data_IF_336726647850
#
_entry.id   IF_336726647850
#
_cell.length_a   1.000
_cell.length_b   1.000
_cell.length_c   1.000
_cell.angle_alpha   90.00
_cell.angle_beta   90.00
_cell.angle_gamma   90.00
#
_symmetry.space_group_name_H-M   'P 1'
#
loop_
_entity.id
_entity.type
_entity.pdbx_description
1 polymer ?
#
# COMPACT_ATOMS: atom_id res chain seq x y z
N UNK A 1 -11.27 14.93 5.24
CA UNK A 1 -9.94 15.71 4.68
C UNK A 1 -8.83 14.26 4.80
N UNK A 2 -7.96 13.91 4.34
CA UNK A 2 -7.21 12.97 3.99
C UNK A 2 -5.91 13.67 4.52
N UNK A 3 -5.25 12.75 5.73
CA UNK A 3 -3.94 12.91 6.17
C UNK A 3 -3.24 11.54 5.85
N UNK A 4 -1.84 11.90 6.08
CA UNK A 4 -0.92 10.90 6.31
C UNK A 4 -0.05 10.90 7.51
N UNK A 5 0.33 9.82 7.94
CA UNK A 5 0.25 9.58 9.64
C UNK A 5 1.55 8.45 9.47
N UNK A 6 2.69 8.72 10.02
CA UNK A 6 3.52 7.92 10.32
C UNK A 6 3.24 6.39 11.25
N UNK A 7 3.06 5.09 10.76
CA UNK A 7 2.45 4.52 11.76
C UNK A 7 3.66 3.75 13.10
N UNK A 8 4.79 4.04 12.58
CA UNK A 8 6.44 3.96 13.32
C UNK A 8 7.27 5.22 13.61
N UNK A 9 7.97 5.08 14.66
CA UNK A 9 8.83 6.28 13.98
C UNK A 9 9.89 6.40 12.61
N UNK A 10 9.51 7.71 12.20
CA UNK A 10 10.15 7.52 10.89
C UNK A 10 10.53 8.84 11.23
N UNK A 11 11.87 8.66 9.93
CA UNK A 11 12.82 10.16 9.18
C UNK A 11 12.36 10.22 7.80
N UNK A 12 11.72 11.77 7.75
CA UNK A 12 11.11 11.63 6.26
C UNK A 12 11.90 12.45 4.82
N UNK A 13 12.48 12.75 4.21
CA UNK A 13 12.63 13.68 3.31
C UNK A 13 11.70 14.37 2.40
N UNK A 14 12.02 15.30 2.38
CA UNK A 14 10.72 16.44 1.85
C UNK A 14 11.44 17.04 0.98
N UNK A 15 10.15 17.64 0.25
CA UNK A 15 10.63 18.30 -1.06
C UNK A 15 9.30 19.10 -1.50
N UNK A 16 10.02 20.55 -1.85
CA UNK A 16 8.51 20.87 -2.52
C UNK A 16 8.74 20.43 -4.24
N UNK A 17 7.00 20.50 -4.64
CA UNK A 17 6.19 19.77 -5.72
C UNK A 17 7.31 20.59 -6.49
N UNK A 18 7.07 21.96 -6.91
CA UNK A 18 7.36 22.85 -7.39
C UNK A 18 8.94 23.33 -7.80
N UNK A 19 10.12 22.98 -7.09
CA UNK A 19 10.93 22.40 -7.23
C UNK A 19 11.60 21.09 -7.64
N UNK A 20 11.04 19.80 -7.52
CA UNK A 20 10.92 18.89 -8.68
C UNK A 20 10.45 19.33 -9.76
N UNK A 21 9.47 19.97 -10.14
CA UNK A 21 8.81 20.17 -11.92
C UNK A 21 9.76 21.19 -12.15
N UNK A 22 10.34 21.80 -11.76
CA UNK A 22 11.65 22.87 -12.13
C UNK A 22 12.85 22.00 -13.00
N UNK A 23 13.35 21.07 -11.67
CA UNK A 23 14.45 20.24 -12.41
C UNK A 23 13.92 19.32 -13.45
N UNK A 24 12.75 18.70 -13.29
CA UNK A 24 11.99 17.74 -14.35
C UNK A 24 12.07 18.54 -15.71
N UNK A 25 11.79 19.95 -15.83
CA UNK A 25 11.20 20.30 -17.02
C UNK A 25 12.94 21.01 -17.80
N UNK A 26 12.71 20.01 -18.97
CA UNK A 26 13.97 20.11 -20.30
C UNK A 26 14.80 19.38 -19.89
N UNK A 27 14.59 18.14 -18.78
CA UNK A 27 15.36 16.65 -18.60
C UNK A 27 15.03 15.87 -19.09
N UNK A 28 14.83 15.00 -20.60
CA UNK A 28 14.32 14.01 -21.15
C UNK A 28 14.80 12.31 -19.90
N UNK A 29 15.34 12.48 -19.16
CA UNK A 29 16.28 11.48 -18.61
C UNK A 29 15.34 11.66 -17.30
N UNK A 30 15.16 12.43 -16.50
CA UNK A 30 14.31 12.73 -15.43
C UNK A 30 12.78 12.75 -15.53
N UNK A 31 12.15 13.06 -17.19
CA UNK A 31 10.82 13.17 -17.89
C UNK A 31 10.59 11.54 -17.60
N UNK A 32 11.42 11.01 -17.85
CA UNK A 32 11.16 9.24 -18.19
C UNK A 32 11.10 8.28 -16.92
N UNK A 33 12.12 8.72 -16.19
CA UNK A 33 12.18 8.49 -14.83
C UNK A 33 10.36 8.60 -13.96
N UNK A 34 10.37 9.94 -13.87
CA UNK A 34 8.86 10.56 -13.72
C UNK A 34 7.82 10.09 -14.16
N UNK A 35 8.13 9.98 -15.34
CA UNK A 35 7.02 8.47 -16.36
C UNK A 35 6.36 7.20 -15.00
N UNK A 36 7.57 6.35 -15.27
CA UNK A 36 7.80 5.09 -14.60
C UNK A 36 7.30 4.94 -13.29
N UNK A 37 7.96 6.32 -12.58
CA UNK A 37 7.07 6.20 -11.31
C UNK A 37 5.70 6.15 -11.33
N UNK A 38 5.16 7.21 -12.15
CA UNK A 38 3.55 7.42 -12.30
C UNK A 38 2.86 6.09 -12.70
N UNK A 39 3.63 5.79 -13.86
CA UNK A 39 2.72 4.17 -14.74
C UNK A 39 3.11 3.12 -13.14
N UNK A 40 3.91 3.36 -12.49
CA UNK A 40 3.68 2.14 -11.33
C UNK A 40 3.15 2.39 -10.64
N UNK A 41 2.38 3.43 -10.31
CA UNK A 41 1.77 3.77 -9.27
C UNK A 41 0.08 3.53 -9.25
N UNK A 42 0.12 3.84 -10.66
CA UNK A 42 -1.14 3.53 -11.48
C UNK A 42 -1.61 1.67 -11.52
N UNK A 43 -0.51 1.27 -11.62
CA UNK A 43 -0.75 -0.32 -12.18
C UNK A 43 -1.25 -0.63 -10.66
N UNK A 44 -0.43 -0.29 -9.50
CA UNK A 44 -0.89 -0.44 -8.10
C UNK A 44 -2.08 -0.34 -7.71
N UNK A 45 -2.39 0.88 -7.96
CA UNK A 45 -4.21 1.50 -7.60
C UNK A 45 -4.55 0.22 -8.70
N UNK A 46 -4.57 0.50 -9.62
CA UNK A 46 -5.31 -0.85 -10.42
C UNK A 46 -5.50 -1.93 -10.00
N UNK A 47 -4.84 -2.65 -9.83
CA UNK A 47 -4.24 -3.69 -9.33
C UNK A 47 -4.74 -3.98 -7.73
N UNK A 48 -4.71 -3.05 -7.17
CA UNK A 48 -5.39 -3.16 -5.56
C UNK A 48 -7.35 -2.99 -6.53
N UNK A 49 -7.66 -1.98 -6.81
CA UNK A 49 -8.67 -2.32 -7.26
C UNK A 49 -9.39 -3.27 -7.69
N UNK A 50 -8.71 -4.10 -8.98
CA UNK A 50 -9.31 -5.58 -9.55
C UNK A 50 -9.41 -6.25 -8.33
N UNK A 51 -8.77 -6.32 -7.29
CA UNK A 51 -8.22 -7.58 -6.13
C UNK A 51 -9.70 -7.08 -5.28
N UNK A 52 -10.39 -5.79 -4.92
CA UNK A 52 -11.55 -5.96 -4.71
C UNK A 52 -13.09 -6.42 -5.20
N UNK A 53 -12.83 -6.21 -6.63
CA UNK A 53 -14.02 -7.04 -7.69
C UNK A 53 -13.69 -8.36 -7.76
N UNK A 54 -12.80 -8.67 -7.83
CA UNK A 54 -12.12 -10.61 -8.59
C UNK A 54 -12.22 -11.39 -7.09
N UNK A 55 -11.73 -11.00 -5.96
CA UNK A 55 -10.76 -11.54 -5.35
C UNK A 55 -12.07 -11.38 -4.00
N UNK A 56 -12.02 -12.65 -3.27
CA UNK A 56 -12.56 -12.81 -1.97
C UNK A 56 -11.75 -12.22 -0.56
N UNK A 57 -12.30 -11.86 0.96
CA UNK A 57 -11.57 -11.77 1.97
C UNK A 57 -10.25 -12.39 1.98
N UNK A 58 -9.69 -13.83 2.05
CA UNK A 58 -8.84 -14.52 2.33
C UNK A 58 -7.90 -14.46 1.37
N UNK A 59 -8.08 -14.26 -0.20
CA UNK A 59 -7.55 -14.11 -1.59
C UNK A 59 -6.70 -12.42 -1.24
N UNK A 60 -7.32 -11.86 -1.07
CA UNK A 60 -6.79 -10.30 -0.52
C UNK A 60 -5.71 -10.61 0.77
N UNK A 61 -5.98 -11.18 1.13
CA UNK A 61 -5.33 -11.81 2.50
C UNK A 61 -3.69 -12.14 2.25
N UNK A 62 -4.15 -12.59 1.56
CA UNK A 62 -2.68 -13.79 0.91
C UNK A 62 -2.12 -13.17 0.12
N UNK A 63 -2.90 -12.14 -0.80
CA UNK A 63 -2.25 -10.99 -1.40
C UNK A 63 -1.46 -10.02 -1.11
N UNK A 64 -2.02 -9.72 0.03
CA UNK A 64 -0.88 -8.86 0.95
C UNK A 64 0.10 -9.32 1.90
N UNK A 65 0.20 -10.70 2.40
CA UNK A 65 1.23 -11.35 3.20
C UNK A 65 2.39 -11.58 1.92
N UNK A 66 1.71 -11.92 0.66
CA UNK A 66 2.67 -11.91 -0.35
C UNK A 66 3.42 -10.79 -0.57
N UNK A 67 2.86 -9.31 -1.03
CA UNK A 67 3.53 -8.26 -1.41
C UNK A 67 3.71 -7.48 0.00
N UNK A 68 3.68 -7.49 1.19
CA UNK A 68 4.09 -7.30 2.50
C UNK A 68 4.52 -8.28 3.49
N UNK A 69 6.03 -8.88 3.20
CA UNK A 69 5.59 -9.96 4.16
C UNK A 69 6.95 -9.93 5.22
N UNK A 70 5.94 -9.82 6.57
CA UNK A 70 6.25 -9.79 7.63
C UNK A 70 5.60 -8.12 8.12
N UNK A 71 4.91 -7.55 7.44
CA UNK A 71 4.65 -6.43 7.79
C UNK A 71 2.85 -6.31 9.00
N UNK A 72 2.47 -7.11 8.68
CA UNK A 72 1.15 -8.20 9.66
C UNK A 72 1.19 -7.75 10.96
N UNK A 73 3.04 -7.83 11.02
CA UNK A 73 3.35 -7.92 12.87
C UNK A 73 3.44 -6.65 13.07
N UNK A 74 4.18 -5.94 12.15
CA UNK A 74 4.66 -4.16 12.72
C UNK A 74 3.27 -3.53 12.63
N UNK A 75 2.17 -3.94 11.88
CA UNK A 75 1.41 -2.69 11.94
C UNK A 75 -0.19 -3.68 13.02
N UNK A 76 -0.85 -2.47 13.25
CA UNK A 76 -1.81 -2.59 14.51
C UNK A 76 -3.68 -3.40 13.27
N UNK A 77 -4.05 -4.37 13.71
CA UNK A 77 -4.41 -5.16 12.80
C UNK A 77 -5.58 -4.06 12.03
N UNK A 78 -6.39 -3.10 12.91
CA UNK A 78 -7.33 -2.46 12.21
C UNK A 78 -6.59 -1.29 11.13
N UNK A 79 -5.65 -1.12 10.63
CA UNK A 79 -4.73 -1.01 9.76
C UNK A 79 -5.02 -2.03 8.21
N UNK A 80 -4.93 -3.27 8.70
CA UNK A 80 -4.81 -4.00 7.81
C UNK A 80 -6.27 -4.17 7.37
N UNK A 81 -7.01 -4.53 8.38
CA UNK A 81 -8.58 -4.64 8.28
C UNK A 81 -9.16 -3.77 6.91
N UNK A 82 -9.03 -2.44 7.80
CA UNK A 82 -9.07 -1.48 6.83
C UNK A 82 -8.94 -1.66 5.52
N UNK A 83 -7.60 -2.03 4.98
CA UNK A 83 -6.77 -1.78 3.87
C UNK A 83 -7.55 -3.30 3.12
N UNK A 84 -7.78 -4.22 3.25
CA UNK A 84 -8.49 -5.30 3.08
C UNK A 84 -9.86 -5.15 2.83
N UNK A 85 -10.62 -4.09 3.25
CA UNK A 85 -12.03 -3.87 3.10
C UNK A 85 -12.88 -4.93 4.03
N UNK A 86 -12.93 -5.01 5.14
CA UNK A 86 -13.25 -5.87 6.09
C UNK A 86 -13.06 -5.31 7.63
N UNK A 87 -13.56 -5.97 8.55
CA UNK A 87 -13.82 -5.56 9.44
C UNK A 87 -12.24 -5.81 10.59
N UNK A 88 -12.18 -5.41 11.96
CA UNK A 88 -11.20 -6.25 12.30
C UNK A 88 -11.42 -7.38 13.00
N UNK A 89 -12.62 -7.49 13.25
CA UNK A 89 -13.08 -8.72 14.32
C UNK A 89 -13.52 -9.98 12.81
N UNK A 90 -13.67 -9.62 11.19
CA UNK A 90 -13.79 -10.69 10.30
C UNK A 90 -12.05 -11.22 10.48
N UNK A 91 -11.11 -10.03 10.04
CA UNK A 91 -9.84 -10.23 10.09
C UNK A 91 -9.16 -11.29 10.84
N UNK A 92 -10.19 -11.26 12.33
CA UNK A 92 -9.30 -11.74 13.50
C UNK A 92 -9.73 -13.44 13.62
N UNK A 93 -11.41 -13.91 12.94
CA UNK A 93 -11.42 -14.91 12.61
C UNK A 93 -10.97 -15.45 11.56
N UNK A 94 -10.88 -14.77 10.40
CA UNK A 94 -9.59 -15.22 9.25
C UNK A 94 -8.08 -15.68 9.73
N UNK A 95 -7.59 -14.88 10.57
CA UNK A 95 -6.77 -15.31 10.86
C UNK A 95 -6.04 -16.86 12.02
N UNK A 96 -7.39 -16.91 12.76
CA UNK A 96 -7.57 -17.77 13.80
C UNK A 96 -7.92 -19.90 12.75
N UNK A 97 -9.12 -19.08 11.43
CA UNK A 97 -8.89 -20.38 10.89
C UNK A 97 -7.96 -20.70 9.87
N UNK A 98 -6.89 -19.69 9.63
CA UNK A 98 -5.66 -20.29 9.00
C UNK A 98 -4.73 -20.48 9.61
N UNK A 99 -4.56 -20.92 10.88
CA UNK A 99 -3.05 -20.82 12.16
C UNK A 99 -2.14 -20.22 11.36
N UNK A 100 -2.09 -18.90 10.47
CA UNK A 100 -1.31 -18.23 10.44
C UNK A 100 -0.06 -17.28 11.15
N UNK A 101 -0.33 -18.22 12.59
CA UNK A 101 -0.01 -17.53 13.61
C UNK A 101 0.56 -18.05 14.67
N UNK A 102 1.17 -19.47 14.40
CA UNK A 102 1.87 -20.32 14.87
C UNK A 102 3.49 -20.44 14.59
#
# INVERSE_FOLDING_TARGET
MYYIQALEDSEIIVAQISDFEKIVEGNYELILFYKKMIDSVLIMKEEHAISFKALDSIERYKQFLNAYPGLEKRIKQYHIASYLGITPVSLSRLRKNFNINK
#
